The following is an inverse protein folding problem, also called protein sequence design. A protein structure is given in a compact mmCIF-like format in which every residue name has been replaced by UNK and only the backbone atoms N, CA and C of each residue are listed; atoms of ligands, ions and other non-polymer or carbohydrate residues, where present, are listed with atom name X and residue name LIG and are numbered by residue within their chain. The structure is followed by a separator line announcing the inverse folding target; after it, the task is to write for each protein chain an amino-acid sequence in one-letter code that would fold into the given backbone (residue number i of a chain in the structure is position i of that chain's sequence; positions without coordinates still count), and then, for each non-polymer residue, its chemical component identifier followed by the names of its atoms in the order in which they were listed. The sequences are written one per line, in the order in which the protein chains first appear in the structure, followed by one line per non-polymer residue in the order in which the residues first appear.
data_IF_209813524011
#
_entry.id   IF_209813524011
#
_cell.length_a   1.000
_cell.length_b   1.000
_cell.length_c   1.000
_cell.angle_alpha   90.00
_cell.angle_beta   90.00
_cell.angle_gamma   90.00
#
_symmetry.space_group_name_H-M   'P 1'
#
loop_
_entity.id
_entity.type
_entity.pdbx_description
1 polymer ?
#
# COMPACT_ATOMS: atom_id res chain seq x y z
N UNK A 1 17.29 -11.88 19.71
CA UNK A 1 16.29 -10.42 19.97
C UNK A 1 15.63 -9.87 19.11
N UNK A 2 16.55 -9.37 17.80
CA UNK A 2 16.19 -8.78 16.83
C UNK A 2 14.87 -9.04 16.09
N UNK A 3 14.72 -10.48 15.66
CA UNK A 3 14.01 -11.48 15.09
C UNK A 3 12.38 -11.21 15.70
N UNK A 4 12.27 -11.18 17.37
CA UNK A 4 11.61 -11.22 17.90
C UNK A 4 10.98 -9.64 18.02
N UNK A 5 11.86 -8.95 17.91
CA UNK A 5 11.07 -7.19 18.37
C UNK A 5 10.41 -7.33 16.77
N UNK A 6 10.92 -7.70 15.75
CA UNK A 6 10.19 -7.75 14.14
C UNK A 6 8.96 -8.29 14.22
N UNK A 7 8.78 -9.43 14.45
CA UNK A 7 7.81 -10.40 14.38
C UNK A 7 6.49 -9.21 15.18
N UNK A 8 6.80 -8.75 16.77
CA UNK A 8 5.79 -8.03 17.33
C UNK A 8 5.18 -6.76 16.47
N UNK A 9 6.78 -6.33 15.50
CA UNK A 9 6.52 -4.91 14.95
C UNK A 9 5.33 -5.10 14.02
N UNK A 10 5.44 -6.72 13.46
CA UNK A 10 4.21 -7.25 12.01
C UNK A 10 3.01 -7.22 12.59
N UNK A 11 3.37 -8.16 13.76
CA UNK A 11 2.07 -8.51 14.40
C UNK A 11 0.87 -7.07 14.82
N UNK A 12 1.43 -5.82 15.28
CA UNK A 12 1.38 -5.32 15.66
C UNK A 12 0.80 -4.01 14.35
N UNK A 13 1.31 -4.38 13.41
CA UNK A 13 0.72 -3.73 12.11
C UNK A 13 -0.39 -4.30 11.19
N UNK A 14 -0.51 -5.62 11.57
CA UNK A 14 -1.61 -6.81 11.49
C UNK A 14 -2.82 -6.15 12.14
N UNK A 15 -3.05 -5.87 13.61
CA UNK A 15 -3.91 -5.31 13.93
C UNK A 15 -4.45 -3.96 13.54
N UNK A 16 -3.41 -3.13 13.27
CA UNK A 16 -3.36 -1.55 12.59
C UNK A 16 -4.47 -1.77 11.56
N UNK A 17 -4.01 -3.03 10.65
CA UNK A 17 -4.66 -2.86 9.00
C UNK A 17 -6.36 -3.63 9.23
N UNK A 18 -6.35 -4.52 10.40
CA UNK A 18 -7.79 -5.08 10.78
C UNK A 18 -8.52 -3.49 11.28
N UNK A 19 -8.32 -3.13 12.57
CA UNK A 19 -8.77 -1.12 12.83
C UNK A 19 -9.22 -0.57 11.35
N UNK A 20 -8.27 -0.29 10.80
CA UNK A 20 -8.53 0.57 9.38
C UNK A 20 -9.76 -0.06 8.62
N UNK A 21 -9.90 -1.48 8.20
CA UNK A 21 -10.78 -1.91 7.43
C UNK A 21 -12.32 -2.11 7.81
N UNK A 22 -12.25 -1.93 9.63
CA UNK A 22 -13.54 -1.92 10.12
C UNK A 22 -14.45 -0.96 10.41
N UNK A 23 -12.91 0.60 9.85
CA UNK A 23 -14.05 2.24 10.39
C UNK A 23 -14.87 1.82 9.19
N UNK A 24 -15.26 1.96 7.61
CA UNK A 24 -16.08 2.51 6.86
C UNK A 24 -17.27 1.69 6.95
N UNK A 25 -17.43 1.19 8.35
CA UNK A 25 -18.86 -0.75 7.75
C UNK A 25 -19.90 0.46 8.07
N UNK A 26 -20.54 1.45 8.18
CA UNK A 26 -21.71 2.26 7.98
C UNK A 26 -22.43 2.34 6.36
N UNK A 27 -22.77 1.52 5.83
CA UNK A 27 -22.83 2.03 4.43
C UNK A 27 -23.68 3.14 3.66
N UNK A 28 -24.06 4.17 4.37
CA UNK A 28 -24.93 5.48 3.82
C UNK A 28 -24.45 6.58 4.29
N UNK A 29 -23.31 7.17 4.97
CA UNK A 29 -23.42 8.26 5.30
C UNK A 29 -21.61 9.05 4.56
N UNK A 30 -20.93 7.94 4.24
CA UNK A 30 -19.57 8.06 3.70
C UNK A 30 -19.48 8.90 2.43
N UNK A 31 -19.15 10.38 2.58
CA UNK A 31 -18.66 10.55 0.78
C UNK A 31 -17.68 10.08 0.44
N UNK A 32 -17.43 9.98 -1.23
CA UNK A 32 -16.99 9.14 -2.01
C UNK A 32 -15.33 9.44 -1.38
N UNK A 33 -14.57 10.94 -0.87
CA UNK A 33 -13.66 11.52 -0.71
C UNK A 33 -13.13 10.85 0.97
N UNK A 34 -14.33 10.73 2.04
CA UNK A 34 -13.57 10.07 3.36
C UNK A 34 -13.49 8.96 3.32
N UNK A 35 -14.16 7.95 2.61
CA UNK A 35 -13.29 6.59 1.83
C UNK A 35 -12.43 6.45 1.05
N UNK A 36 -11.80 7.65 0.05
CA UNK A 36 -10.51 7.98 -0.42
C UNK A 36 -9.53 7.85 0.17
N UNK A 37 -9.91 9.06 1.23
CA UNK A 37 -8.51 9.04 2.48
C UNK A 37 -8.66 7.93 3.28
N UNK A 38 -9.38 7.10 4.20
CA UNK A 38 -9.08 6.12 4.51
C UNK A 38 -8.04 4.77 3.87
N UNK A 39 -8.35 5.13 2.41
CA UNK A 39 -8.06 4.05 1.46
C UNK A 39 -6.20 4.28 1.28
N UNK A 40 -6.19 5.55 1.18
CA UNK A 40 -4.75 6.26 1.27
C UNK A 40 -3.93 5.87 2.29
N UNK A 41 -4.53 5.81 3.38
CA UNK A 41 -3.88 5.61 5.09
C UNK A 41 -3.42 3.88 4.96
N UNK A 42 -4.30 2.91 4.47
CA UNK A 42 -4.36 1.98 4.42
C UNK A 42 -3.01 1.55 3.60
N UNK A 43 -3.27 1.88 2.10
CA UNK A 43 -2.12 1.57 1.24
C UNK A 43 -0.72 1.76 1.79
N UNK A 44 -0.70 3.34 2.42
CA UNK A 44 0.46 3.51 3.27
C UNK A 44 1.38 2.52 4.48
N UNK A 45 -0.13 2.41 5.14
CA UNK A 45 0.68 1.10 5.99
C UNK A 45 0.55 -0.70 5.54
N UNK A 46 0.66 -0.65 4.47
CA UNK A 46 0.88 -1.48 3.53
C UNK A 46 2.24 -1.53 3.13
N UNK A 47 2.21 -0.63 2.25
CA UNK A 47 3.57 -0.45 1.98
C UNK A 47 5.25 -0.49 2.73
N UNK A 48 4.71 0.00 4.21
CA UNK A 48 5.16 -0.11 4.96
C UNK A 48 5.32 -1.68 5.41
N UNK A 49 4.33 -2.44 5.63
CA UNK A 49 4.64 -3.32 6.08
C UNK A 49 4.97 -4.09 5.07
N UNK A 50 5.02 -4.11 3.90
CA UNK A 50 5.95 -4.92 2.53
C UNK A 50 7.38 -4.54 2.64
N UNK A 51 7.69 -3.26 2.62
CA UNK A 51 8.95 -3.32 2.91
C UNK A 51 9.63 -3.41 4.24
N UNK A 52 9.09 -3.76 5.58
CA UNK A 52 9.65 -5.03 6.77
C UNK A 52 9.57 -6.36 6.62
N UNK A 53 8.67 -6.88 5.26
CA UNK A 53 8.66 -8.22 5.43
C UNK A 53 9.64 -8.70 3.73
N UNK A 54 9.79 -7.53 3.04
CA UNK A 54 10.21 -7.81 1.31
C UNK A 54 11.98 -6.95 1.68
N UNK A 55 13.42 -7.70 1.70
CA UNK A 55 13.96 -7.02 1.85
C UNK A 55 14.57 -5.91 0.75
N UNK A 56 13.84 -5.96 -0.50
CA UNK A 56 14.15 -4.91 -1.59
C UNK A 56 13.00 -3.86 -1.12
N UNK A 57 13.41 -2.66 -0.96
CA UNK A 57 12.81 -1.86 -1.24
C UNK A 57 11.75 -1.21 -2.18
N UNK A 58 11.97 -2.00 -3.41
CA UNK A 58 11.26 -1.87 -5.00
C UNK A 58 9.92 -2.35 -5.11
N UNK A 59 9.29 -3.44 -4.68
CA UNK A 59 8.22 -3.80 -4.32
C UNK A 59 7.14 -2.82 -3.32
N UNK A 60 7.41 -2.47 -2.12
CA UNK A 60 7.00 -1.60 -1.32
C UNK A 60 6.78 -0.71 -2.28
N UNK A 61 7.86 0.50 -2.72
CA UNK A 61 7.80 1.60 -3.69
C UNK A 61 6.93 1.71 -4.76
N UNK A 62 6.87 0.58 -6.02
CA UNK A 62 6.26 0.49 -6.54
C UNK A 62 4.31 0.14 -6.53
N UNK A 63 4.07 -0.62 -5.77
CA UNK A 63 2.89 -0.69 -4.62
C UNK A 63 2.12 0.41 -4.07
N UNK A 64 3.20 1.68 -3.90
CA UNK A 64 2.91 2.69 -3.29
C UNK A 64 2.49 3.93 -4.13
N UNK A 65 3.40 4.05 -5.41
CA UNK A 65 3.24 4.51 -6.29
C UNK A 65 1.71 4.00 -7.38
N UNK A 66 1.68 3.16 -7.44
CA UNK A 66 0.70 2.38 -8.38
C UNK A 66 -0.82 2.62 -7.53
N UNK A 67 -1.16 2.45 -6.51
CA UNK A 67 -1.82 2.99 -5.57
C UNK A 67 -2.52 4.28 -5.41
N UNK A 68 -1.63 5.02 -5.20
CA UNK A 68 -1.54 6.58 -5.12
C UNK A 68 -2.25 7.13 -6.14
N UNK A 69 -1.05 6.93 -7.67
CA UNK A 69 -1.74 6.87 -8.88
C UNK A 69 -3.31 6.72 -9.01
N UNK A 70 -3.59 5.57 -8.95
CA UNK A 70 -5.27 5.24 -9.17
C UNK A 70 -5.91 5.91 -8.01
N UNK A 71 -5.88 6.05 -7.05
CA UNK A 71 -6.64 6.92 -6.01
C UNK A 71 -7.05 8.36 -6.50
N UNK A 72 -5.25 8.43 -6.91
CA UNK A 72 -5.76 10.37 -7.65
C UNK A 72 -6.78 10.19 -8.77
N UNK A 73 -6.67 9.16 -9.72
CA UNK A 73 -7.80 9.58 -10.87
C UNK A 73 -9.18 9.44 -10.35
N UNK A 74 -9.40 8.24 -9.46
CA UNK A 74 -10.39 8.15 -9.01
C UNK A 74 -11.25 9.32 -8.02
N UNK A 75 -10.00 10.05 -7.07
CA UNK A 75 -10.39 11.35 -6.52
C UNK A 75 -11.06 12.30 -7.47
N UNK A 76 -10.49 12.68 -8.59
CA UNK A 76 -10.94 13.35 -9.32
C UNK A 76 -12.16 13.21 -10.01
N UNK A 77 -12.00 11.97 -10.36
CA UNK A 77 -13.72 11.68 -11.01
C UNK A 77 -15.11 11.82 -9.89
N UNK A 78 -14.55 11.24 -8.67
CA UNK A 78 -15.87 12.13 -7.48
C UNK A 78 -16.18 13.24 -7.34
N UNK A 79 -15.02 14.57 -7.70
CA UNK A 79 -15.00 15.43 -6.97
C UNK A 79 -15.77 16.08 -8.24
N UNK A 80 -15.76 15.71 -9.13
CA UNK A 80 -16.52 16.07 -10.37
C UNK A 80 -18.09 16.08 -10.56
N UNK A 81 -18.81 14.92 -9.76
CA UNK A 81 -20.26 14.35 -9.89
C UNK A 81 -20.58 14.81 -8.30
N UNK A 82 -20.20 15.29 -7.53
CA UNK A 82 -20.70 14.88 -6.14
C UNK A 82 -20.73 16.95 -5.81
N UNK A 83 -21.57 17.28 -5.39
CA UNK A 83 -21.66 18.55 -4.70
C UNK A 83 -21.18 18.80 -3.46
N UNK A 84 -20.26 19.44 -3.02
CA UNK A 84 -19.31 19.48 -1.84
C UNK A 84 -20.74 20.18 -0.13
N UNK A 85 -21.39 19.21 -0.21
CA UNK A 85 -21.91 19.20 0.64
C UNK A 85 -20.97 18.87 1.98
N UNK A 86 -21.84 19.94 2.92
CA UNK A 86 -20.87 19.94 4.00
C UNK A 86 -21.04 18.60 5.21
N UNK A 87 -19.91 18.01 5.46
CA UNK A 87 -19.69 16.68 6.65
C UNK A 87 -20.51 17.03 7.90
N UNK A 88 -21.90 16.39 8.01
CA UNK A 88 -22.61 16.39 9.33
C UNK A 88 -22.07 15.07 10.19
N UNK A 89 -21.47 15.40 11.57
CA UNK A 89 -21.08 13.74 12.05
C UNK A 89 -22.20 13.98 13.05
N UNK A 90 -23.02 12.61 12.55
CA UNK A 90 -23.83 12.31 13.67
C UNK A 90 -23.62 11.54 15.06
N UNK A 91 -24.18 12.21 16.43
CA UNK A 91 -23.42 11.51 17.50
C UNK A 91 -23.71 9.87 17.65
N UNK A 92 -24.70 9.51 17.03
CA UNK A 92 -25.16 8.47 17.35
C UNK A 92 -23.87 7.12 16.50
N UNK A 93 -23.24 7.57 15.51
CA UNK A 93 -21.96 7.39 14.47
C UNK A 93 -20.89 7.61 15.82
N UNK A 94 -20.94 8.25 15.88
CA UNK A 94 -19.36 8.31 17.03
C UNK A 94 -19.39 7.39 18.37
N UNK A 95 -20.65 7.23 19.02
CA UNK A 95 -20.51 6.83 19.81
C UNK A 95 -20.55 5.18 19.05
N UNK A 96 -21.38 4.22 18.52
CA UNK A 96 -21.45 3.09 17.55
C UNK A 96 -19.34 2.69 16.84
N UNK A 97 -19.01 4.15 16.92
CA UNK A 97 -17.64 3.73 16.52
C UNK A 97 -16.74 3.73 17.71
N UNK A 98 -16.85 4.72 18.67
CA UNK A 98 -16.01 4.37 20.02
C UNK A 98 -16.45 3.01 20.22
N UNK A 99 -17.73 2.32 20.78
CA UNK A 99 -17.79 0.57 21.07
C UNK A 99 -17.04 0.08 20.43
N UNK A 100 -16.89 0.08 19.24
CA UNK A 100 -15.61 -0.81 17.98
C UNK A 100 -14.27 -0.60 18.84
N UNK A 101 -14.04 0.55 18.87
CA UNK A 101 -12.16 0.59 19.05
C UNK A 101 -12.56 -0.29 20.13
N UNK A 102 -13.41 0.13 21.52
CA UNK A 102 -12.96 -0.62 22.75
C UNK A 102 -12.92 -2.28 22.41
N UNK A 103 -13.77 -2.60 21.57
CA UNK A 103 -13.79 -3.84 21.60
C UNK A 103 -12.58 -4.02 20.74
N UNK A 104 -11.75 -4.21 20.00
CA UNK A 104 -10.93 -3.92 19.05
C UNK A 104 -9.67 -4.01 20.03
N UNK A 105 -9.68 -2.98 20.68
CA UNK A 105 -8.42 -3.10 22.28
C UNK A 105 -8.55 -4.02 22.90
N UNK A 106 -9.62 -4.77 23.32
CA UNK A 106 -9.83 -6.06 24.13
C UNK A 106 -9.25 -7.00 22.91
N UNK A 107 -9.48 -7.00 22.17
CA UNK A 107 -9.09 -8.05 21.12
C UNK A 107 -7.54 -8.66 21.23
N UNK A 108 -6.93 -6.68 20.93
CA UNK A 108 -5.69 -6.73 20.45
C UNK A 108 -5.29 -7.50 21.97
N UNK A 109 -5.69 -6.81 23.51
CA UNK A 109 -4.99 -7.21 24.79
C UNK A 109 -4.90 -8.97 25.22
N UNK A 110 -6.55 -9.53 24.72
CA UNK A 110 -6.11 -11.29 24.65
C UNK A 110 -4.96 -11.71 23.77
N UNK A 111 -4.65 -11.00 22.55
CA UNK A 111 -3.98 -11.54 21.40
C UNK A 111 -2.39 -11.52 21.83
N UNK A 112 -1.74 -10.36 22.31
CA UNK A 112 -0.85 -9.94 23.06
C UNK A 112 -0.51 -10.85 24.40
N UNK A 113 -1.43 -11.35 25.10
CA UNK A 113 -1.12 -12.47 26.23
C UNK A 113 -1.22 -14.08 26.01
N UNK A 114 -1.69 -14.39 24.52
CA UNK A 114 -1.84 -15.32 23.96
C UNK A 114 -0.23 -15.82 23.48
N UNK A 115 0.25 -14.73 22.64
CA UNK A 115 1.26 -14.83 21.98
C UNK A 115 2.43 -14.53 23.30
N UNK A 116 2.16 -13.78 24.09
CA UNK A 116 3.98 -14.43 25.25
C UNK A 116 3.72 -15.41 25.91
N UNK A 117 2.36 -16.45 26.59
CA UNK A 117 2.75 -17.31 27.01
C UNK A 117 3.09 -18.39 25.65
N UNK A 118 2.99 -18.44 24.64
CA UNK A 118 3.28 -19.27 24.14
C UNK A 118 5.03 -19.36 24.23
N UNK A 119 5.33 -18.41 23.59
CA UNK A 119 6.85 -17.53 23.70
C UNK A 119 7.85 -18.16 24.68
N UNK A 120 6.90 -18.23 25.47
CA UNK A 120 8.23 -18.51 26.80
C UNK A 120 8.44 -20.19 26.93
N UNK A 121 7.50 -21.26 26.30
CA UNK A 121 7.94 -22.35 25.90
C UNK A 121 8.71 -22.75 24.82
N UNK A 122 8.62 -21.71 23.88
CA UNK A 122 9.30 -22.01 22.63
C UNK A 122 10.78 -21.47 22.64
N UNK A 123 11.24 -20.75 23.50
CA UNK A 123 12.36 -20.34 23.56
C UNK A 123 13.25 -21.24 24.09
N UNK A 124 13.20 -22.62 24.83
CA UNK A 124 14.06 -23.40 25.44
C UNK A 124 14.36 -24.68 23.93
N UNK A 125 13.64 -24.38 22.70
CA UNK A 125 13.89 -25.13 21.59
C UNK A 125 14.71 -24.34 20.65
N UNK A 126 14.65 -23.20 20.46
CA UNK A 126 14.73 -22.49 19.28
C UNK A 126 16.32 -22.09 19.40
N UNK A 127 17.11 -21.88 20.81
CA UNK A 127 18.56 -21.62 20.92
C UNK A 127 19.35 -22.16 20.14
N UNK A 128 18.69 -23.88 19.53
CA UNK A 128 19.91 -24.90 19.17
C UNK A 128 19.81 -24.15 17.38
N UNK A 129 18.79 -23.73 16.97
CA UNK A 129 18.67 -23.64 15.33
C UNK A 129 19.21 -22.49 14.93
N UNK A 130 19.27 -21.32 15.21
CA UNK A 130 19.46 -19.71 15.32
C UNK A 130 21.12 -19.82 15.23
N UNK A 131 22.11 -20.63 15.09
CA UNK A 131 23.07 -20.86 15.20
C UNK A 131 23.93 -21.37 13.23
N UNK A 132 22.91 -21.78 12.96
CA UNK A 132 22.36 -22.51 11.43
C UNK A 132 22.62 -21.06 10.18
N UNK A 133 22.00 -20.40 10.44
CA UNK A 133 21.14 -19.45 9.71
C UNK A 133 22.00 -18.33 9.51
N UNK A 134 22.77 -17.58 9.92
CA UNK A 134 23.53 -16.35 10.63
C UNK A 134 23.98 -16.55 9.23
N UNK A 135 24.94 -17.44 8.31
CA UNK A 135 25.15 -17.27 6.96
C UNK A 135 24.38 -17.06 6.41
N UNK A 136 23.07 -17.30 6.01
CA UNK A 136 22.21 -16.99 5.21
C UNK A 136 21.79 -15.58 4.81
N UNK A 137 21.64 -14.42 6.44
CA UNK A 137 21.53 -13.27 6.27
C UNK A 137 22.09 -12.39 5.33
N UNK A 138 23.83 -12.80 6.02
CA UNK A 138 24.42 -12.05 5.04
C UNK A 138 24.48 -11.97 3.50
N UNK A 139 23.91 -13.32 2.91
CA UNK A 139 23.51 -12.99 1.43
C UNK A 139 22.50 -12.86 1.13
N UNK A 140 21.31 -12.27 2.21
CA UNK A 140 20.38 -11.72 1.76
C UNK A 140 20.69 -10.21 1.99
N UNK A 141 21.23 -9.53 2.40
CA UNK A 141 21.77 -8.26 2.57
C UNK A 141 22.34 -7.64 1.20
N UNK A 142 22.97 -8.63 0.62
CA UNK A 142 23.82 -8.66 -0.47
C UNK A 142 22.99 -8.04 -1.92
N UNK A 143 21.54 -9.21 -1.34
CA UNK A 143 20.43 -8.81 -2.76
C UNK A 143 19.73 -7.30 -2.36
N UNK A 144 19.83 -6.67 -1.41
CA UNK A 144 19.15 -5.49 -0.87
C UNK A 144 19.30 -4.61 -1.49
N UNK A 145 20.17 -4.32 -1.99
CA UNK A 145 20.29 -2.61 -2.72
C UNK A 145 20.30 -3.19 -4.10
N UNK A 146 19.58 -2.68 -5.30
CA UNK A 146 19.86 -2.92 -6.69
C UNK A 146 20.88 -1.66 -7.26
N UNK A 147 21.47 -1.38 -6.49
CA UNK A 147 22.91 -0.69 -6.40
C UNK A 147 24.01 -0.86 -6.49
N UNK A 148 24.04 -2.84 -5.84
CA UNK A 148 25.47 -3.69 -5.27
C UNK A 148 26.10 -3.33 -6.93
N UNK A 149 27.35 -3.54 -6.81
CA UNK A 149 28.41 -3.48 -7.67
C UNK A 149 28.54 -4.23 -8.87
N UNK A 150 27.73 -5.87 -8.09
CA UNK A 150 27.68 -6.93 -9.27
C UNK A 150 26.54 -6.64 -10.15
N UNK A 151 25.66 -5.86 -9.87
CA UNK A 151 24.27 -5.81 -10.73
C UNK A 151 24.22 -4.19 -11.28
N UNK A 152 25.34 -3.41 -10.54
CA UNK A 152 25.28 -1.59 -11.17
C UNK A 152 24.93 -1.48 -12.67
N UNK A 153 25.98 -2.29 -13.44
CA UNK A 153 26.74 -2.23 -14.77
C UNK A 153 24.69 -2.39 -15.36
N UNK A 154 24.14 -3.76 -15.29
CA UNK A 154 22.73 -3.81 -15.39
C UNK A 154 21.99 -3.17 -15.45
N UNK A 155 21.51 -2.61 -14.44
CA UNK A 155 21.25 -1.66 -13.80
C UNK A 155 21.26 -0.77 -14.77
N UNK A 156 22.27 0.28 -14.67
CA UNK A 156 22.48 1.34 -15.49
C UNK A 156 22.29 1.33 -17.31
N UNK A 157 22.35 0.00 -17.64
CA UNK A 157 21.94 -0.35 -18.81
C UNK A 157 20.47 -0.05 -19.07
N UNK A 158 19.48 -0.81 -18.00
CA UNK A 158 18.32 -0.50 -18.02
C UNK A 158 17.63 0.85 -17.97
N UNK A 159 18.14 1.54 -17.27
CA UNK A 159 18.12 3.02 -16.98
C UNK A 159 18.21 3.48 -18.06
N UNK A 160 19.13 3.27 -18.56
CA UNK A 160 19.32 4.25 -20.15
C UNK A 160 18.58 3.81 -21.18
N UNK A 161 18.08 2.35 -21.37
CA UNK A 161 17.46 1.37 -21.98
C UNK A 161 16.00 2.13 -22.11
N UNK A 162 15.30 2.24 -20.61
CA UNK A 162 14.12 2.00 -20.63
C UNK A 162 13.86 4.26 -20.47
N UNK A 163 14.89 5.12 -20.43
CA UNK A 163 15.28 6.43 -20.87
C UNK A 163 14.95 6.57 -22.21
N UNK A 164 15.52 6.04 -23.15
CA UNK A 164 15.58 5.91 -24.75
C UNK A 164 14.21 5.75 -25.16
N UNK A 165 13.31 4.32 -24.41
CA UNK A 165 11.99 3.82 -24.98
C UNK A 165 11.03 5.42 -24.76
N UNK A 166 11.36 6.00 -23.16
CA UNK A 166 10.27 6.90 -23.26
C UNK A 166 10.24 8.28 -24.44
N UNK A 167 11.33 8.87 -24.35
CA UNK A 167 11.66 9.38 -25.69
C UNK A 167 11.17 9.27 -26.83
N UNK A 168 11.38 7.60 -27.27
CA UNK A 168 10.73 7.17 -28.73
C UNK A 168 9.49 7.26 -28.66
N UNK A 169 8.79 6.92 -27.26
CA UNK A 169 6.84 6.94 -27.52
C UNK A 169 6.83 8.37 -27.47
N UNK A 170 7.42 9.70 -27.06
CA UNK A 170 7.00 10.74 -26.58
C UNK A 170 7.13 11.43 -28.48
N UNK A 171 8.03 11.10 -29.09
CA UNK A 171 8.62 11.09 -30.67
C UNK A 171 7.54 11.03 -31.28
N UNK A 172 7.09 9.28 -30.90
CA UNK A 172 5.88 9.00 -31.47
C UNK A 172 4.59 9.31 -31.89
N UNK A 173 3.75 9.51 -30.35
CA UNK A 173 2.90 10.10 -29.66
C UNK A 173 2.50 11.65 -30.05
N UNK A 174 3.90 12.11 -30.17
CA UNK A 174 3.65 13.89 -30.81
C UNK A 174 3.56 14.31 -31.80
N UNK A 175 3.25 13.52 -32.69
CA UNK A 175 3.06 13.58 -34.02
C UNK A 175 1.43 14.03 -34.03
N UNK A 176 1.25 15.20 -34.58
CA UNK A 176 -0.36 15.64 -34.43
C UNK A 176 -1.02 15.12 -35.71
N UNK A 177 -1.25 13.63 -35.37
CA UNK A 177 -2.62 13.18 -36.12
C UNK A 177 -3.67 13.57 -36.12
N UNK A 178 -4.47 13.68 -36.53
CA UNK A 178 -6.14 13.23 -36.66
C UNK A 178 -6.07 12.22 -35.82
N UNK A 179 -7.32 12.77 -34.47
CA UNK A 179 -8.02 11.63 -33.62
C UNK A 179 -7.72 10.42 -33.99
N UNK A 180 -7.56 9.34 -33.50
CA UNK A 180 -7.35 8.29 -33.94
C UNK A 180 -8.77 7.64 -34.20
N UNK A 181 -9.58 8.05 -33.47
CA UNK A 181 -11.38 7.91 -33.36
C UNK A 181 -11.42 8.79 -34.48
N UNK A 182 -12.09 8.35 -36.08
CA UNK A 182 -12.96 8.64 -36.57
C UNK A 182 -14.42 9.41 -36.28
N UNK A 183 -14.30 11.26 -36.11
CA UNK A 183 -15.17 11.47 -36.09
C UNK A 183 -16.34 10.96 -37.38
N UNK A 184 -17.11 10.82 -37.06
CA UNK A 184 -18.16 10.35 -38.08
C UNK A 184 -18.74 11.81 -38.38
N UNK A 185 -18.29 12.79 -39.49
CA UNK A 185 -18.35 14.08 -40.04
C UNK A 185 -19.94 14.05 -39.78
N UNK A 186 -20.79 15.14 -38.94
CA UNK A 186 -22.32 15.56 -38.71
C UNK A 186 -22.25 16.62 -39.66
N UNK A 187 -22.16 16.06 -40.80
CA UNK A 187 -23.39 16.94 -42.21
C UNK A 187 -24.31 16.43 -42.71
N UNK A 188 -25.36 17.26 -43.28
CA UNK A 188 -26.63 16.69 -43.58
C UNK A 188 -27.34 16.35 -42.07
N UNK A 189 -28.09 17.08 -41.60
CA UNK A 189 -29.64 17.72 -42.41
C UNK A 189 -29.70 19.20 -41.99
N UNK A 190 -28.96 20.19 -42.79
CA UNK A 190 -30.21 21.38 -43.15
C UNK A 190 -31.11 21.45 -44.03
N UNK A 191 -32.58 20.97 -43.68
CA UNK A 191 -33.49 21.18 -44.04
C UNK A 191 -35.16 21.37 -43.19
#
# INVERSE_FOLDING_TARGET
MENFIFMKIFLAVDFMLIFIMILPSNLYYFHPLTLGLILVFYVMVIAFKMNFMLNSYWYSYILFLVMIGGLLILFLYFTSLTNNELFFFQIKFNLYQSLKFMFILILFYFFLKFYWMNYIYQMNYYELVVLSDLKNFDLMILFKNLMMDYFLSLNIYMIIYLFFMMVSVVVICGKVGSPLRQLKDVYEWSF
#
